data_IF_334727621717
#
_entry.id   IF_334727621717
#
_cell.length_a   1.000
_cell.length_b   1.000
_cell.length_c   1.000
_cell.angle_alpha   90.00
_cell.angle_beta   90.00
_cell.angle_gamma   90.00
#
_symmetry.space_group_name_H-M   'P 1'
#
loop_
_entity.id
_entity.type
_entity.pdbx_description
1 polymer ?
#
# COMPACT_ATOMS: atom_id res chain seq x y z
N UNK A 1 15.61 32.79 -27.54
CA UNK A 1 14.34 32.70 -26.79
C UNK A 1 14.29 30.93 -25.85
N UNK A 2 15.11 31.15 -24.52
CA UNK A 2 15.56 29.67 -24.19
C UNK A 2 14.40 28.87 -23.60
N UNK A 3 14.31 27.26 -24.27
CA UNK A 3 13.96 26.29 -23.76
C UNK A 3 14.51 25.67 -22.21
N UNK A 4 13.94 26.56 -21.39
CA UNK A 4 14.38 26.69 -20.02
C UNK A 4 13.27 27.13 -19.16
N UNK A 5 12.25 27.15 -19.55
CA UNK A 5 11.13 27.35 -18.66
C UNK A 5 10.11 26.57 -19.04
N UNK A 6 9.45 25.67 -18.22
CA UNK A 6 8.32 24.87 -18.44
C UNK A 6 8.60 23.54 -18.74
N UNK A 7 9.26 22.86 -18.49
CA UNK A 7 9.12 21.34 -17.77
C UNK A 7 8.59 22.04 -16.17
N UNK A 8 8.10 21.95 -15.80
CA UNK A 8 7.28 22.11 -15.19
C UNK A 8 7.93 20.90 -13.93
N UNK A 9 8.97 20.78 -13.19
CA UNK A 9 9.42 20.40 -12.02
C UNK A 9 7.74 20.00 -11.47
N UNK A 10 7.05 18.67 -11.62
CA UNK A 10 6.30 18.17 -10.35
C UNK A 10 6.25 17.98 -9.73
N UNK A 11 6.73 19.33 -8.03
CA UNK A 11 7.14 18.82 -6.84
C UNK A 11 6.18 17.48 -6.41
N UNK A 12 6.27 16.32 -6.52
CA UNK A 12 5.83 15.18 -6.30
C UNK A 12 5.74 15.24 -4.57
N UNK A 13 4.80 15.65 -3.86
CA UNK A 13 4.41 15.23 -2.76
C UNK A 13 4.58 14.12 -2.28
N UNK A 14 4.63 13.59 -0.92
CA UNK A 14 5.02 12.35 -0.38
C UNK A 14 4.15 12.02 0.61
N UNK A 15 3.21 11.51 0.95
CA UNK A 15 2.96 10.55 2.63
C UNK A 15 3.59 9.84 2.86
N UNK A 16 3.62 9.81 4.22
CA UNK A 16 4.19 8.16 5.04
C UNK A 16 2.77 7.95 5.29
N UNK A 17 2.62 6.35 4.94
CA UNK A 17 1.15 5.81 5.91
C UNK A 17 1.66 4.94 6.36
N UNK A 18 0.56 4.74 7.54
CA UNK A 18 1.10 3.38 8.45
C UNK A 18 -0.24 2.82 8.03
N UNK A 19 -0.18 1.36 7.50
CA UNK A 19 -0.97 0.40 6.90
C UNK A 19 -0.94 -0.89 8.21
N UNK A 20 -2.04 -1.41 8.13
CA UNK A 20 -1.75 -2.13 8.77
C UNK A 20 -2.96 -3.23 7.75
N UNK A 21 -2.39 -4.70 7.98
CA UNK A 21 -2.63 -5.43 6.44
C UNK A 21 -2.95 -6.90 7.62
N UNK A 22 -4.01 -7.67 7.40
CA UNK A 22 -4.09 -8.94 7.50
C UNK A 22 -4.26 -9.98 6.42
N UNK A 23 -3.63 -11.20 6.51
CA UNK A 23 -4.47 -11.84 5.77
C UNK A 23 -5.00 -12.77 6.30
N UNK A 24 -6.42 -13.17 5.72
CA UNK A 24 -6.89 -14.25 6.40
C UNK A 24 -6.77 -15.46 5.52
N UNK A 25 -7.13 -16.70 5.48
CA UNK A 25 -7.73 -17.79 4.34
C UNK A 25 -9.11 -17.78 4.46
N UNK A 26 -9.95 -18.04 3.50
CA UNK A 26 -11.59 -18.08 3.21
C UNK A 26 -11.71 -19.24 3.83
N UNK A 27 -11.01 -20.48 4.28
CA UNK A 27 -11.15 -21.28 4.80
C UNK A 27 -10.34 -22.27 5.81
N UNK A 28 -10.74 -22.94 6.61
CA UNK A 28 -9.72 -23.08 7.95
C UNK A 28 -8.98 -24.51 7.37
N UNK A 29 -9.27 -25.05 6.01
CA UNK A 29 -8.72 -25.73 5.31
C UNK A 29 -7.77 -25.85 4.54
N UNK A 30 -7.67 -24.17 4.40
CA UNK A 30 -6.38 -23.94 3.47
C UNK A 30 -5.63 -23.49 4.42
N UNK A 31 -3.87 -23.41 4.44
CA UNK A 31 -3.45 -23.22 5.24
C UNK A 31 -2.16 -21.99 4.32
N UNK A 32 -2.61 -21.12 3.46
CA UNK A 32 -1.55 -20.26 2.67
C UNK A 32 -1.29 -18.47 3.31
N UNK A 33 -1.92 -18.09 4.32
CA UNK A 33 -1.58 -16.86 5.06
C UNK A 33 -0.23 -15.94 4.53
N UNK A 34 0.57 -17.36 4.96
CA UNK A 34 2.23 -16.49 4.99
C UNK A 34 2.53 -16.61 3.82
N UNK A 35 2.56 -17.36 2.75
CA UNK A 35 2.65 -17.32 1.20
C UNK A 35 1.90 -16.16 0.89
N UNK A 36 0.79 -15.51 0.75
CA UNK A 36 -0.04 -14.46 0.27
C UNK A 36 0.39 -13.09 0.99
N UNK A 37 1.35 -13.24 2.29
CA UNK A 37 1.41 -11.98 2.87
C UNK A 37 2.84 -11.74 2.18
N UNK A 38 3.63 -13.03 1.89
CA UNK A 38 4.58 -12.94 1.29
C UNK A 38 5.00 -12.09 -0.16
N UNK A 39 3.39 -13.07 -0.86
CA UNK A 39 3.47 -12.48 -2.54
C UNK A 39 3.14 -10.63 -2.17
N UNK A 40 1.88 -10.20 -1.60
CA UNK A 40 1.75 -8.84 -1.87
C UNK A 40 2.88 -7.86 -0.93
N UNK A 41 3.55 -8.71 0.12
CA UNK A 41 4.48 -7.55 -0.18
C UNK A 41 5.91 -7.38 -0.79
N UNK A 42 5.87 -8.36 -1.46
CA UNK A 42 6.82 -8.23 -2.75
C UNK A 42 6.27 -7.85 -4.39
N UNK A 43 5.21 -7.88 -4.09
CA UNK A 43 4.30 -7.76 -5.70
C UNK A 43 3.60 -6.46 -5.38
N UNK A 44 2.94 -5.55 -4.37
CA UNK A 44 2.52 -4.48 -4.10
C UNK A 44 3.37 -3.46 -3.35
N UNK A 45 3.67 -3.70 -2.13
CA UNK A 45 4.18 -3.22 -0.72
C UNK A 45 5.72 -2.33 -1.30
N UNK A 46 6.20 -3.44 -2.02
CA UNK A 46 7.66 -3.28 -2.68
C UNK A 46 7.62 -2.06 -3.41
N UNK A 47 6.79 -1.97 -4.02
CA UNK A 47 6.87 -0.23 -4.76
C UNK A 47 6.85 0.39 -4.11
N UNK A 48 6.48 0.91 -2.77
CA UNK A 48 6.03 2.05 -1.77
C UNK A 48 7.17 1.80 -0.71
N UNK A 49 7.90 1.62 -0.72
CA UNK A 49 9.19 1.36 0.19
C UNK A 49 9.29 0.69 1.00
N UNK A 50 8.06 -0.50 1.60
CA UNK A 50 7.41 -0.50 2.63
C UNK A 50 8.75 -1.32 3.94
N UNK A 51 8.62 -0.42 4.83
CA UNK A 51 8.92 -1.27 6.25
C UNK A 51 8.21 -1.88 7.37
N UNK A 52 7.99 -3.28 7.16
CA UNK A 52 7.92 -3.54 8.56
C UNK A 52 7.77 -2.99 9.98
N UNK A 53 7.04 -2.49 10.53
CA UNK A 53 7.40 -2.21 12.12
C UNK A 53 7.36 -3.21 13.32
N UNK A 54 7.44 -3.98 12.93
CA UNK A 54 8.14 -5.47 13.75
C UNK A 54 8.18 -6.80 12.78
N UNK A 55 9.14 -7.26 12.98
CA UNK A 55 9.50 -8.52 12.16
C UNK A 55 8.53 -9.70 11.90
N UNK A 56 7.42 -10.22 12.79
CA UNK A 56 6.16 -10.39 12.61
C UNK A 56 4.63 -10.02 12.68
N UNK A 57 4.90 -8.60 12.60
CA UNK A 57 3.60 -7.98 12.41
C UNK A 57 3.14 -7.93 10.96
N UNK A 58 1.70 -7.16 11.19
CA UNK A 58 0.69 -6.83 9.92
C UNK A 58 0.77 -5.48 9.82
N UNK A 59 1.48 -4.31 10.48
CA UNK A 59 1.46 -3.10 10.15
C UNK A 59 2.88 -2.83 9.38
N UNK A 60 3.09 -1.53 8.96
CA UNK A 60 3.92 -1.08 7.71
C UNK A 60 3.70 0.32 7.71
N UNK A 61 4.89 0.59 7.60
CA UNK A 61 5.49 1.87 6.81
C UNK A 61 5.15 2.25 5.72
N UNK A 62 4.56 2.55 4.74
CA UNK A 62 4.73 2.83 3.33
C UNK A 62 5.07 4.34 2.74
N UNK A 63 5.51 4.49 2.12
CA UNK A 63 5.55 6.02 1.30
C UNK A 63 5.07 6.31 -0.14
N UNK A 64 3.87 7.23 -0.23
CA UNK A 64 2.92 7.31 -1.94
C UNK A 64 3.52 8.50 -2.47
N UNK A 65 4.31 8.92 -3.36
CA UNK A 65 4.42 10.09 -4.14
C UNK A 65 3.04 10.72 -4.55
N UNK A 66 2.88 11.40 -4.68
CA UNK A 66 1.16 12.14 -5.13
C UNK A 66 1.12 13.56 -5.52
N UNK A 67 0.57 14.06 -6.80
CA UNK A 67 0.26 15.07 -7.06
C UNK A 67 -1.08 15.80 -6.54
N UNK A 68 -1.72 15.25 -5.76
CA UNK A 68 -3.00 16.21 -5.28
C UNK A 68 -3.47 15.38 -4.40
N UNK A 69 -4.18 15.56 -3.73
CA UNK A 69 -5.37 14.70 -2.66
C UNK A 69 -6.06 13.98 -3.34
N UNK A 70 -6.68 13.93 -4.68
CA UNK A 70 -7.22 12.48 -5.38
C UNK A 70 -6.25 12.14 -5.86
N UNK A 71 -5.61 12.09 -6.49
CA UNK A 71 -4.21 11.11 -6.88
C UNK A 71 -3.71 10.11 -5.03
N UNK A 72 -3.65 10.90 -4.30
CA UNK A 72 -3.19 9.99 -3.36
C UNK A 72 -4.59 9.13 -2.79
N UNK A 73 -5.35 10.01 -2.51
CA UNK A 73 -7.04 8.47 -2.61
C UNK A 73 -7.18 7.51 -3.47
N UNK A 74 -6.76 7.85 -4.60
CA UNK A 74 -6.27 7.15 -5.78
C UNK A 74 -5.71 5.65 -5.37
N UNK A 75 -4.41 6.61 -5.13
CA UNK A 75 -3.14 5.30 -4.82
C UNK A 75 -3.10 4.62 -3.96
N UNK A 76 -3.94 4.37 -2.75
CA UNK A 76 -4.22 4.04 -1.49
C UNK A 76 -5.02 3.32 -2.07
N UNK A 77 -6.59 3.46 -2.73
CA UNK A 77 -7.89 2.60 -2.96
C UNK A 77 -6.79 1.39 -4.26
N UNK A 78 -6.24 1.72 -5.42
CA UNK A 78 -5.51 1.06 -6.13
C UNK A 78 -4.45 0.20 -5.25
N UNK A 79 -3.68 0.89 -4.57
CA UNK A 79 -2.80 -0.28 -3.60
C UNK A 79 -3.86 -1.53 -2.51
N UNK A 80 -5.13 -1.06 -2.39
CA UNK A 80 -6.20 -1.88 -1.84
C UNK A 80 -6.72 -3.09 -2.73
N UNK A 81 -6.88 -2.43 -3.47
CA UNK A 81 -7.80 -3.60 -4.76
C UNK A 81 -6.39 -4.43 -5.26
N UNK A 82 -5.24 -3.96 -5.84
CA UNK A 82 -3.99 -4.59 -5.93
C UNK A 82 -3.93 -5.94 -4.87
N UNK A 83 -3.73 -5.48 -3.70
CA UNK A 83 -3.42 -7.17 -2.54
C UNK A 83 -4.47 -7.43 -2.30
N UNK A 84 -5.92 -7.06 -2.41
CA UNK A 84 -6.88 -7.82 -2.29
C UNK A 84 -6.68 -8.80 -3.43
N UNK A 85 -7.06 -8.24 -4.47
CA UNK A 85 -7.02 -9.50 -6.18
C UNK A 85 -5.87 -10.38 -5.45
N UNK A 86 -4.34 -10.10 -5.08
CA UNK A 86 -3.38 -11.01 -4.97
C UNK A 86 -4.04 -11.95 -3.47
N UNK A 87 -4.38 -11.69 -2.67
CA UNK A 87 -5.16 -12.42 -1.66
C UNK A 87 -6.42 -13.54 -2.15
N UNK A 88 -7.17 -12.89 -3.03
CA UNK A 88 -8.37 -13.91 -3.67
C UNK A 88 -8.08 -14.93 -4.85
N UNK A 89 -6.29 -14.95 -5.32
CA UNK A 89 -5.97 -15.47 -6.16
C UNK A 89 -5.71 -17.04 -5.25
N UNK A 90 -5.14 -16.84 -4.62
CA UNK A 90 -4.85 -17.70 -3.22
C UNK A 90 -5.99 -18.24 -2.06
N UNK A 91 -7.23 -18.16 -2.38
CA UNK A 91 -8.44 -18.04 -1.45
C UNK A 91 -8.16 -17.71 -0.11
N UNK A 92 -7.69 -16.40 -0.30
CA UNK A 92 -7.47 -15.85 1.17
C UNK A 92 -7.80 -14.44 0.71
N UNK A 93 -8.36 -13.62 1.93
CA UNK A 93 -9.15 -12.35 2.27
C UNK A 93 -8.11 -11.39 2.65
N UNK A 94 -8.37 -10.07 2.68
CA UNK A 94 -7.54 -8.95 3.27
C UNK A 94 -8.23 -8.55 4.34
N UNK A 95 -7.90 -7.95 5.65
CA UNK A 95 -8.51 -6.53 6.19
C UNK A 95 -7.38 -5.94 5.71
N UNK A 96 -7.86 -4.58 5.34
CA UNK A 96 -6.40 -3.08 5.22
C UNK A 96 -7.08 -2.43 6.19
N UNK A 97 -6.11 -1.34 6.74
CA UNK A 97 -6.54 -0.16 7.25
C UNK A 97 -5.53 0.54 7.24
N UNK A 98 -5.43 2.15 6.72
CA UNK A 98 -4.65 3.19 6.45
C UNK A 98 -4.64 4.22 7.22
N UNK A 99 -3.57 4.80 7.68
CA UNK A 99 -3.85 6.01 8.29
C UNK A 99 -2.14 6.98 7.45
N UNK A 100 -2.20 8.40 7.09
CA UNK A 100 -1.54 9.07 7.05
C UNK A 100 -0.86 9.36 8.36
N UNK A 101 0.89 9.81 8.20
CA UNK A 101 1.28 9.85 9.84
C UNK A 101 1.21 11.52 9.57
N UNK A 102 0.76 11.63 10.65
CA UNK A 102 0.98 13.63 11.15
C UNK A 102 -0.84 14.09 11.08
N UNK A 103 -1.22 13.19 10.01
CA UNK A 103 -3.06 13.94 9.94
C UNK A 103 -4.07 13.28 10.88
N UNK A 104 -5.34 13.59 10.19
CA UNK A 104 -6.10 13.04 11.00
C UNK A 104 -6.89 12.19 9.49
N UNK A 105 -5.79 11.62 8.60
CA UNK A 105 -6.73 11.23 7.42
C UNK A 105 -6.88 10.01 7.23
N UNK A 106 -7.74 9.06 6.91
CA UNK A 106 -7.71 7.66 6.86
C UNK A 106 -8.29 6.87 5.78
N UNK A 107 -8.09 5.95 5.59
CA UNK A 107 -8.27 4.94 4.28
C UNK A 107 -9.29 3.45 5.06
#
# INVERSE_FOLDING_TARGET
>A
MNQAKLDSEVVKQSAQIRLWLRVENNSKFIRRKKKVREHIERFCLAFYNAQKTTPNGCEYIITIPYENDEDLDKQVYDLFRDMDSHADMDYCFIEVDAHEIGTDRSW
#
